data_IF_448470278591
#
_entry.id   IF_448470278591
#
_cell.length_a   1.000
_cell.length_b   1.000
_cell.length_c   1.000
_cell.angle_alpha   90.00
_cell.angle_beta   90.00
_cell.angle_gamma   90.00
#
_symmetry.space_group_name_H-M   'P 1'
#
loop_
_entity.id
_entity.type
_entity.pdbx_description
1 polymer ?
#
# COMPACT_ATOMS: atom_id res chain seq x y z
N UNK A 1 20.69 61.04 -20.91
CA UNK A 1 21.83 60.72 -20.92
C UNK A 1 21.97 60.02 -19.63
N UNK A 2 22.11 59.04 -19.24
CA UNK A 2 22.31 58.35 -18.05
C UNK A 2 23.09 56.93 -18.52
N UNK A 3 24.07 57.09 -17.97
CA UNK A 3 25.12 55.83 -18.74
C UNK A 3 25.85 55.13 -17.73
N UNK A 4 25.77 53.56 -17.20
CA UNK A 4 26.69 52.59 -16.62
C UNK A 4 26.34 52.32 -15.36
N UNK A 5 25.80 51.63 -14.41
CA UNK A 5 27.12 50.49 -14.43
C UNK A 5 26.89 49.07 -14.02
N UNK A 6 26.81 47.57 -15.29
CA UNK A 6 26.60 46.55 -14.67
C UNK A 6 27.78 46.01 -14.29
N UNK A 7 27.62 45.63 -12.81
CA UNK A 7 28.78 45.41 -12.24
C UNK A 7 28.93 43.73 -12.55
N UNK A 8 30.11 43.32 -13.55
CA UNK A 8 30.53 41.47 -13.62
C UNK A 8 30.74 41.33 -12.07
N UNK A 9 30.14 39.52 -11.75
CA UNK A 9 30.98 39.59 -10.90
C UNK A 9 31.75 38.32 -11.54
N UNK A 10 33.00 38.10 -10.99
CA UNK A 10 33.77 36.80 -11.39
C UNK A 10 33.11 35.42 -11.15
N UNK A 11 33.13 34.32 -12.16
CA UNK A 11 32.79 33.31 -11.71
C UNK A 11 34.12 32.85 -10.59
N UNK A 12 34.39 32.55 -10.08
CA UNK A 12 35.26 31.42 -9.09
C UNK A 12 35.43 30.24 -9.78
N UNK A 13 36.62 30.19 -10.61
CA UNK A 13 36.77 28.74 -11.07
C UNK A 13 37.48 27.99 -9.28
N UNK A 14 36.55 26.81 -9.39
CA UNK A 14 36.38 25.89 -8.53
C UNK A 14 38.01 24.90 -8.17
N UNK A 15 38.62 25.03 -7.68
CA UNK A 15 39.86 24.42 -7.09
C UNK A 15 39.57 23.41 -7.61
N UNK A 16 40.20 22.76 -8.48
CA UNK A 16 40.45 20.79 -8.57
C UNK A 16 41.37 20.57 -7.10
N UNK A 17 40.39 20.35 -5.95
CA UNK A 17 41.39 19.45 -5.12
C UNK A 17 41.54 18.56 -5.11
N UNK A 18 42.53 17.04 -4.69
CA UNK A 18 43.16 16.05 -4.20
C UNK A 18 41.50 15.49 -4.10
N UNK A 19 40.59 15.85 -3.58
CA UNK A 19 39.32 15.02 -3.06
C UNK A 19 38.79 14.72 -4.46
N UNK A 20 38.44 16.01 -5.10
CA UNK A 20 37.84 15.47 -6.26
C UNK A 20 38.58 15.01 -7.61
N UNK A 21 39.96 14.74 -7.84
CA UNK A 21 40.74 14.29 -8.48
C UNK A 21 40.19 12.42 -8.14
N UNK A 22 40.11 12.38 -6.90
CA UNK A 22 39.70 11.38 -6.55
C UNK A 22 38.52 10.60 -6.70
N UNK A 23 37.52 11.56 -6.72
CA UNK A 23 36.60 11.42 -6.98
C UNK A 23 36.13 10.87 -8.15
N UNK A 24 36.72 11.37 -9.58
CA UNK A 24 36.71 11.18 -10.74
C UNK A 24 37.37 10.15 -11.03
N UNK A 25 37.87 9.24 -10.24
CA UNK A 25 38.22 7.58 -10.67
C UNK A 25 37.93 6.96 -10.42
N UNK A 26 36.40 7.06 -9.80
CA UNK A 26 35.48 5.95 -8.68
C UNK A 26 35.07 5.41 -10.88
N UNK A 27 35.33 4.13 -10.53
CA UNK A 27 35.03 3.21 -11.33
C UNK A 27 33.61 1.99 -11.18
N UNK A 28 33.77 2.13 -9.34
CA UNK A 28 32.46 1.57 -8.83
C UNK A 28 31.72 2.49 -7.94
N UNK A 29 29.88 2.53 -7.68
CA UNK A 29 29.98 3.14 -6.70
C UNK A 29 30.00 2.30 -5.07
N UNK A 30 30.19 3.15 -4.41
CA UNK A 30 30.39 2.88 -2.76
C UNK A 30 31.87 3.26 -2.54
N UNK A 31 31.32 4.18 -1.29
CA UNK A 31 33.03 5.10 -0.94
C UNK A 31 34.43 4.72 -1.01
N UNK A 32 35.36 4.92 -0.73
CA UNK A 32 37.20 4.62 -0.47
C UNK A 32 37.10 3.53 0.28
N UNK A 33 35.95 2.87 0.87
CA UNK A 33 36.48 1.33 1.47
C UNK A 33 35.23 0.27 1.35
N UNK A 34 35.05 0.41 -0.37
CA UNK A 34 33.98 -0.65 -0.29
C UNK A 34 32.32 -1.20 0.31
N UNK A 35 32.32 -0.07 1.51
CA UNK A 35 31.20 0.20 1.84
C UNK A 35 30.12 0.17 1.19
N UNK A 36 29.29 -0.57 0.82
CA UNK A 36 28.14 -1.09 0.35
C UNK A 36 27.10 -0.40 1.11
N UNK A 37 25.89 0.65 0.98
CA UNK A 37 25.26 1.35 2.47
C UNK A 37 24.19 -0.02 2.41
N UNK A 38 24.42 -0.87 3.47
CA UNK A 38 23.68 -1.68 3.61
C UNK A 38 22.55 -1.19 4.33
N UNK A 39 21.05 -1.04 3.24
CA UNK A 39 20.06 -0.46 3.77
C UNK A 39 19.43 -1.71 4.68
N UNK A 40 19.60 -1.96 6.03
CA UNK A 40 19.02 -2.93 6.96
C UNK A 40 17.28 -3.21 6.47
N UNK A 41 16.73 -4.31 6.33
CA UNK A 41 15.69 -4.37 5.94
C UNK A 41 14.68 -3.41 6.53
N UNK A 42 14.27 -2.61 6.21
CA UNK A 42 13.37 -1.69 7.26
C UNK A 42 12.37 -2.45 7.91
N UNK A 43 12.48 -2.25 9.14
CA UNK A 43 11.40 -2.57 10.18
C UNK A 43 10.26 -2.29 9.95
N UNK A 44 9.37 -3.71 9.64
CA UNK A 44 8.02 -3.43 9.31
C UNK A 44 7.28 -2.67 10.26
N UNK A 45 7.10 -1.67 9.98
CA UNK A 45 6.38 -0.94 11.42
C UNK A 45 5.16 -1.77 10.83
N UNK A 46 4.54 -2.70 12.24
CA UNK A 46 3.34 -3.14 12.05
C UNK A 46 1.97 -2.46 11.82
N UNK A 47 1.37 -1.27 12.59
CA UNK A 47 0.80 -0.75 12.01
C UNK A 47 0.38 0.04 10.07
N UNK A 48 -0.86 -0.24 10.13
CA UNK A 48 -0.84 -0.13 8.89
C UNK A 48 -1.33 1.57 8.28
N UNK A 49 -0.85 2.19 7.62
CA UNK A 49 -0.96 3.73 7.36
C UNK A 49 -0.85 3.85 6.01
N UNK A 50 -2.36 4.63 5.45
CA UNK A 50 -2.33 5.47 4.08
C UNK A 50 -1.24 5.20 3.15
N UNK A 51 -0.67 4.73 2.21
CA UNK A 51 0.50 4.32 0.92
C UNK A 51 0.85 2.91 1.13
N UNK A 52 0.81 2.54 2.41
CA UNK A 52 1.62 0.99 2.39
C UNK A 52 0.59 -0.41 1.60
N UNK A 53 1.26 -0.47 1.17
CA UNK A 53 0.86 -2.02 0.62
C UNK A 53 0.56 -3.54 1.19
N UNK A 54 -0.47 -3.83 1.40
CA UNK A 54 -0.86 -5.14 2.50
C UNK A 54 -1.47 -6.30 1.34
N UNK A 55 -1.61 -7.47 2.09
CA UNK A 55 -1.82 -8.63 1.64
C UNK A 55 -3.30 -8.65 2.68
N UNK A 56 -4.21 -9.57 2.61
CA UNK A 56 -5.23 -9.96 3.01
C UNK A 56 -5.52 -11.48 2.51
N UNK A 57 -4.92 -11.99 4.21
CA UNK A 57 -5.05 -13.41 4.11
C UNK A 57 -6.85 -13.85 4.48
N UNK A 58 -7.35 -14.47 3.40
CA UNK A 58 -8.58 -14.85 3.63
C UNK A 58 -8.78 -16.22 4.73
N UNK A 59 -9.63 -16.71 5.16
CA UNK A 59 -9.81 -17.99 6.56
C UNK A 59 -9.14 -19.38 5.79
N UNK A 60 -9.44 -19.42 4.51
CA UNK A 60 -8.99 -20.20 4.03
C UNK A 60 -7.39 -20.65 3.28
N UNK A 61 -6.35 -20.02 3.81
CA UNK A 61 -5.18 -19.54 4.15
C UNK A 61 -4.67 -18.77 2.84
N UNK A 62 -5.63 -18.79 1.76
CA UNK A 62 -5.05 -18.38 0.06
C UNK A 62 -4.90 -16.44 0.74
N UNK A 63 -4.56 -15.66 0.00
CA UNK A 63 -4.56 -14.14 -0.47
C UNK A 63 -5.57 -13.88 -1.20
N UNK A 64 -6.00 -12.64 -1.06
CA UNK A 64 -7.17 -12.07 -1.77
C UNK A 64 -6.20 -11.24 -2.95
N UNK A 65 -6.62 -11.39 -4.24
CA UNK A 65 -6.20 -11.49 -5.47
C UNK A 65 -6.67 -10.72 -6.59
N UNK A 66 -6.42 -10.26 -7.28
CA UNK A 66 -6.94 -9.59 -8.76
C UNK A 66 -6.17 -10.42 -10.12
N UNK A 67 -7.03 -10.98 -10.86
CA UNK A 67 -6.75 -11.82 -11.95
C UNK A 67 -7.73 -11.39 -13.10
N UNK A 68 -7.34 -10.72 -14.18
CA UNK A 68 -8.12 -10.55 -15.08
C UNK A 68 -9.53 -9.76 -14.91
N UNK A 69 -9.42 -8.63 -13.77
CA UNK A 69 -10.16 -7.44 -12.84
C UNK A 69 -11.31 -8.49 -12.25
N UNK A 70 -11.51 -10.06 -12.34
CA UNK A 70 -12.16 -10.22 -11.06
C UNK A 70 -11.17 -10.74 -9.46
N UNK A 71 -11.81 -10.63 -8.67
CA UNK A 71 -11.18 -10.61 -7.30
C UNK A 71 -12.10 -11.89 -6.80
N UNK A 72 -10.57 -12.81 -6.42
CA UNK A 72 -10.98 -13.98 -6.13
C UNK A 72 -9.78 -14.37 -4.80
N UNK A 73 -9.59 -15.42 -4.07
CA UNK A 73 -8.62 -16.24 -3.07
C UNK A 73 -8.17 -17.14 -3.29
N UNK A 74 -7.13 -17.04 -4.54
CA UNK A 74 -6.56 -18.47 -4.91
C UNK A 74 -4.88 -18.55 -4.58
N UNK A 75 -4.31 -17.74 -4.68
CA UNK A 75 -2.41 -18.03 -3.96
C UNK A 75 -2.41 -18.05 -3.12
N UNK A 76 -1.58 -18.89 -2.26
CA UNK A 76 -1.25 -19.19 -1.07
C UNK A 76 0.11 -17.97 -1.15
N UNK A 77 0.93 -17.61 -2.14
CA UNK A 77 2.46 -16.54 -2.29
C UNK A 77 1.63 -15.20 -2.13
N UNK A 78 2.77 -14.21 -1.57
CA UNK A 78 2.42 -12.39 -1.70
C UNK A 78 3.33 -12.49 -2.75
N UNK A 79 2.62 -12.19 -4.14
CA UNK A 79 2.51 -11.61 -5.52
C UNK A 79 2.05 -10.29 -5.50
N UNK A 80 2.51 -9.77 -6.73
CA UNK A 80 1.73 -8.72 -7.36
C UNK A 80 0.19 -8.47 -7.67
N UNK A 81 -0.39 -9.65 -7.53
CA UNK A 81 -1.94 -9.68 -8.10
C UNK A 81 -2.73 -10.08 -6.77
N UNK A 82 -1.93 -10.14 -5.75
CA UNK A 82 -2.29 -10.41 -4.15
C UNK A 82 -2.43 -8.74 -3.24
N UNK A 83 -1.24 -7.94 -3.60
CA UNK A 83 -1.07 -7.08 -3.43
C UNK A 83 -1.67 -5.83 -3.48
N UNK A 84 -2.47 -5.28 -2.23
CA UNK A 84 -2.95 -3.85 -2.35
C UNK A 84 -2.33 -2.97 -1.78
N UNK A 85 -2.80 -1.80 -2.12
CA UNK A 85 -2.15 -0.26 -1.72
C UNK A 85 -3.47 0.54 -0.83
N UNK A 86 -3.25 0.49 0.09
CA UNK A 86 -4.09 1.44 1.11
C UNK A 86 -4.38 2.77 0.84
N UNK A 87 -4.96 3.13 0.76
CA UNK A 87 -5.49 4.73 0.92
C UNK A 87 -6.72 4.75 1.56
N UNK A 88 -6.94 6.30 2.31
CA UNK A 88 -7.68 6.38 3.28
C UNK A 88 -8.42 8.08 2.53
N UNK A 89 -9.52 8.10 2.69
CA UNK A 89 -9.78 9.77 2.57
C UNK A 89 -9.31 10.59 4.05
N UNK A 90 -9.50 10.54 4.89
CA UNK A 90 -8.89 11.08 6.48
C UNK A 90 -7.00 10.45 6.51
N UNK A 91 -6.48 11.78 6.98
CA UNK A 91 -4.89 11.76 7.18
C UNK A 91 -4.76 10.99 8.69
N UNK A 92 -3.46 10.08 8.90
CA UNK A 92 -3.19 9.11 9.87
C UNK A 92 -3.42 8.07 9.95
N UNK A 93 -3.44 7.47 11.03
CA UNK A 93 -3.00 5.92 10.89
C UNK A 93 -4.91 5.20 10.60
N UNK A 94 -4.65 3.75 10.03
CA UNK A 94 -5.95 3.28 9.62
C UNK A 94 -6.43 2.59 10.80
N UNK A 95 -8.05 2.80 11.58
CA UNK A 95 -8.57 2.56 12.77
C UNK A 95 -9.72 1.70 11.95
N UNK A 96 -10.60 1.37 13.48
CA UNK A 96 -12.09 0.72 13.33
C UNK A 96 -12.85 1.94 12.61
N UNK A 97 -13.88 1.40 11.88
CA UNK A 97 -14.96 2.27 10.92
C UNK A 97 -14.20 3.24 10.24
N UNK A 98 -12.85 3.13 9.38
CA UNK A 98 -12.54 4.04 8.54
C UNK A 98 -12.48 3.58 7.12
N UNK A 99 -13.11 4.37 6.59
CA UNK A 99 -13.62 4.32 4.90
C UNK A 99 -11.56 4.40 4.16
N UNK A 100 -11.80 3.10 3.46
CA UNK A 100 -10.71 2.94 2.79
C UNK A 100 -10.90 2.77 1.53
N UNK A 101 -9.43 2.69 0.83
CA UNK A 101 -9.55 2.18 -0.67
C UNK A 101 -8.38 1.31 -0.80
N UNK A 102 -8.56 0.09 -1.76
CA UNK A 102 -7.59 -0.55 -1.52
C UNK A 102 -7.43 -1.15 -3.82
N UNK A 103 -6.12 -0.27 -3.92
CA UNK A 103 -5.87 -0.56 -4.70
C UNK A 103 -5.10 -1.25 -5.38
N UNK A 104 -5.19 -2.19 -6.37
CA UNK A 104 -4.23 -3.42 -6.91
C UNK A 104 -3.41 -2.81 -8.02
N UNK A 105 -2.58 -3.45 -8.24
CA UNK A 105 -1.06 -2.87 -8.81
C UNK A 105 -1.40 -2.75 -10.33
N UNK A 106 -2.38 -2.92 -10.49
CA UNK A 106 -2.41 -2.56 -11.96
C UNK A 106 -3.59 -1.05 -12.03
N UNK A 107 -3.42 -0.61 -11.09
CA UNK A 107 -3.85 1.03 -10.79
C UNK A 107 -5.90 1.18 -10.40
N UNK A 108 -5.97 -0.15 -10.54
CA UNK A 108 -7.77 -0.20 -10.25
C UNK A 108 -7.89 -0.52 -9.29
N UNK A 109 -9.33 -0.17 -8.88
CA UNK A 109 -9.50 -0.32 -7.21
C UNK A 109 -10.09 -1.25 -6.88
N UNK A 110 -10.36 -2.24 -5.94
CA UNK A 110 -11.61 -2.80 -5.51
C UNK A 110 -12.73 -2.27 -5.41
N UNK A 111 -13.93 -3.18 -6.56
CA UNK A 111 -15.17 -2.17 -5.97
C UNK A 111 -16.28 -3.59 -5.89
N UNK A 112 -17.25 -3.02 -5.54
CA UNK A 112 -18.86 -3.99 -5.17
C UNK A 112 -19.82 -3.32 -6.20
N UNK A 113 -20.43 -4.37 -7.06
CA UNK A 113 -21.47 -4.20 -7.52
C UNK A 113 -22.28 -5.08 -7.14
N UNK A 114 -23.02 -4.45 -6.44
CA UNK A 114 -24.31 -5.28 -6.14
C UNK A 114 -23.57 -6.47 -4.73
N UNK A 115 -23.41 -7.55 -5.16
CA UNK A 115 -22.64 -8.91 -4.46
C UNK A 115 -21.65 -8.91 -5.07
N UNK A 116 -21.18 -8.49 -6.03
CA UNK A 116 -19.99 -8.61 -7.13
C UNK A 116 -19.03 -7.96 -7.10
N UNK A 117 -18.04 -8.32 -6.83
CA UNK A 117 -17.05 -7.87 -6.21
C UNK A 117 -15.61 -8.15 -7.48
N UNK A 118 -15.03 -6.59 -7.78
CA UNK A 118 -14.31 -6.35 -9.10
C UNK A 118 -13.02 -5.22 -9.13
N UNK A 119 -11.74 -5.35 -9.92
CA UNK A 119 -11.20 -4.25 -10.07
C UNK A 119 -10.86 -3.86 -11.87
N UNK A 120 -12.22 -2.65 -11.95
CA UNK A 120 -12.16 -2.54 -12.93
C UNK A 120 -12.50 -0.92 -13.37
N UNK A 121 -12.21 -0.13 -12.59
CA UNK A 121 -11.96 1.21 -12.22
C UNK A 121 -11.29 1.49 -10.85
N UNK A 122 -10.61 2.77 -11.25
CA UNK A 122 -9.59 3.72 -10.93
C UNK A 122 -10.67 5.03 -9.98
N UNK A 123 -11.51 5.18 -10.49
CA UNK A 123 -12.22 6.32 -9.15
C UNK A 123 -12.56 5.80 -8.20
N UNK A 124 -12.49 6.84 -7.64
CA UNK A 124 -13.18 7.09 -6.25
C UNK A 124 -14.76 7.27 -5.83
N UNK A 125 -15.11 5.85 -6.00
CA UNK A 125 -16.68 6.47 -5.91
C UNK A 125 -17.32 5.58 -4.55
N UNK A 126 -18.49 5.62 -4.34
CA UNK A 126 -18.96 4.73 -2.87
C UNK A 126 -18.72 3.01 -3.46
N UNK A 127 -18.95 2.92 -4.66
CA UNK A 127 -18.56 1.53 -4.92
C UNK A 127 -17.05 1.02 -4.69
N UNK A 128 -16.25 1.60 -4.32
CA UNK A 128 -14.78 1.75 -4.65
C UNK A 128 -14.68 2.13 -2.94
N UNK A 129 -15.41 1.94 -1.96
CA UNK A 129 -14.95 2.92 -0.60
C UNK A 129 -15.71 1.41 0.07
N UNK A 130 -14.41 0.94 1.20
CA UNK A 130 -14.50 -0.02 1.98
C UNK A 130 -14.47 0.40 3.54
N UNK A 131 -15.61 0.15 4.27
CA UNK A 131 -15.25 0.14 5.70
C UNK A 131 -14.11 -0.80 6.16
N UNK A 132 -13.91 -0.55 7.29
CA UNK A 132 -12.40 -1.13 8.21
C UNK A 132 -13.54 -1.57 9.51
N UNK A 133 -13.56 -3.22 9.52
CA UNK A 133 -14.38 -3.40 10.86
C UNK A 133 -13.58 -4.40 11.50
N UNK A 134 -13.69 -4.11 12.93
CA UNK A 134 -12.21 -5.33 14.07
C UNK A 134 -13.21 -5.74 15.01
N UNK A 135 -12.99 -6.93 15.71
CA UNK A 135 -13.27 -7.33 16.87
C UNK A 135 -12.27 -6.90 18.04
N UNK A 136 -12.75 -6.67 19.23
CA UNK A 136 -11.60 -6.14 20.26
C UNK A 136 -11.12 -5.00 20.41
N UNK A 137 -10.81 -4.41 21.30
CA UNK A 137 -10.28 -3.12 21.67
C UNK A 137 -10.39 -2.03 20.58
N UNK A 138 -11.17 -1.30 20.13
CA UNK A 138 -11.26 0.05 19.61
C UNK A 138 -10.06 1.06 19.06
N UNK A 139 -9.23 1.19 20.25
CA UNK A 139 -8.49 2.19 21.01
C UNK A 139 -6.94 2.24 19.87
N UNK A 140 -6.98 1.21 19.35
CA UNK A 140 -5.54 0.90 18.77
C UNK A 140 -5.82 0.74 16.83
N UNK A 141 -4.88 1.35 16.28
CA UNK A 141 -4.67 1.45 14.86
C UNK A 141 -4.75 -0.31 14.41
N UNK A 142 -5.29 -0.44 13.22
CA UNK A 142 -5.12 -1.58 12.43
C UNK A 142 -3.13 -2.27 12.46
N UNK A 143 -3.22 -3.24 12.71
CA UNK A 143 -1.75 -3.83 12.47
C UNK A 143 -1.51 -4.85 11.66
N UNK A 144 -0.83 -4.99 11.35
CA UNK A 144 -0.23 -6.67 11.00
C UNK A 144 -0.43 -7.68 11.68
N UNK A 145 -1.49 -8.97 11.97
CA UNK A 145 -1.53 -9.84 12.74
C UNK A 145 -3.34 -9.81 12.91
N UNK A 146 -3.37 -8.57 12.76
CA UNK A 146 -4.79 -8.05 12.86
C UNK A 146 -6.09 -8.94 12.09
N UNK A 147 -7.28 -9.29 12.67
CA UNK A 147 -8.52 -10.07 12.44
C UNK A 147 -9.17 -8.63 11.31
N UNK A 148 -9.79 -8.39 10.42
CA UNK A 148 -10.61 -7.36 9.70
C UNK A 148 -11.35 -8.12 9.17
N UNK A 149 -12.08 -7.34 8.98
CA UNK A 149 -13.96 -7.17 8.26
C UNK A 149 -13.81 -6.31 7.03
N UNK A 150 -13.98 -6.02 5.97
CA UNK A 150 -13.94 -5.43 5.46
C UNK A 150 -15.80 -5.34 4.70
N UNK A 151 -16.19 -3.98 5.01
CA UNK A 151 -18.20 -3.69 4.46
C UNK A 151 -17.64 -3.16 3.94
N UNK A 152 -18.59 -3.35 2.38
CA UNK A 152 -19.08 -2.27 1.42
C UNK A 152 -19.99 -1.47 1.42
N UNK A 153 -19.93 -0.20 0.66
CA UNK A 153 -20.92 0.55 0.78
C UNK A 153 -22.06 0.14 0.40
N UNK A 154 -22.87 -0.91 0.10
CA UNK A 154 -24.42 -1.84 -0.19
C UNK A 154 -24.67 -2.02 1.45
N UNK A 155 -23.51 -1.99 2.25
CA UNK A 155 -23.59 -2.73 3.93
C UNK A 155 -22.95 -4.16 3.77
N UNK A 156 -22.98 -4.63 2.89
CA UNK A 156 -22.57 -6.07 2.82
C UNK A 156 -21.00 -6.23 3.28
N UNK A 157 -20.67 -7.39 3.81
CA UNK A 157 -19.24 -7.74 3.95
C UNK A 157 -18.42 -8.25 3.03
N UNK A 158 -17.51 -8.38 2.68
CA UNK A 158 -16.20 -9.44 1.66
C UNK A 158 -16.98 -10.67 2.31
N UNK A 159 -17.22 -11.27 1.71
CA UNK A 159 -16.76 -12.98 2.02
C UNK A 159 -16.38 -13.63 0.87
N UNK A 160 -15.32 -14.61 1.20
CA UNK A 160 -14.62 -15.56 0.71
C UNK A 160 -15.44 -17.08 0.47
N UNK A 161 -15.78 -17.72 -0.43
CA UNK A 161 -16.42 -19.18 -0.10
C UNK A 161 -15.59 -19.97 -1.48
N UNK A 162 -14.67 -20.97 -1.19
CA UNK A 162 -14.05 -21.55 -1.76
C UNK A 162 -13.00 -20.61 -2.38
N UNK A 163 -12.50 -20.44 -3.28
CA UNK A 163 -11.91 -19.46 -3.96
C UNK A 163 -12.30 -17.81 -4.29
N UNK A 164 -14.15 -17.99 -4.27
CA UNK A 164 -14.74 -16.65 -5.17
C UNK A 164 -14.64 -15.49 -3.99
N UNK A 165 -14.91 -14.20 -3.96
CA UNK A 165 -15.06 -13.21 -3.46
C UNK A 165 -16.43 -12.57 -3.86
N UNK A 166 -17.06 -12.08 -2.77
CA UNK A 166 -18.28 -11.62 -2.99
C UNK A 166 -19.22 -10.78 -1.60
N UNK A 167 -20.08 -9.89 -1.63
CA UNK A 167 -20.05 -9.14 -0.80
C UNK A 167 -21.56 -9.03 -0.42
N UNK A 168 -21.90 -10.65 0.41
CA UNK A 168 -23.45 -10.96 0.03
C UNK A 168 -24.36 -11.12 1.34
N UNK A 169 -23.46 -10.25 2.68
CA UNK A 169 -24.09 -10.89 3.76
C UNK A 169 -24.52 -9.55 4.41
N UNK A 170 -25.17 -9.06 5.70
CA UNK A 170 -24.89 -7.75 6.17
C UNK A 170 -24.42 -8.02 7.33
N UNK A 171 -24.15 -9.33 8.14
CA UNK A 171 -23.63 -9.82 9.58
C UNK A 171 -22.48 -10.46 8.91
N UNK A 172 -21.22 -9.78 9.77
CA UNK A 172 -20.04 -9.83 9.72
C UNK A 172 -19.97 -11.11 10.30
N UNK A 173 -19.04 -12.39 10.10
CA UNK A 173 -18.72 -14.16 10.88
C UNK A 173 -17.45 -14.07 10.90
N UNK A 174 -17.34 -15.03 11.62
CA UNK A 174 -15.85 -15.57 11.76
C UNK A 174 -15.44 -16.36 10.72
N UNK A 175 -14.40 -16.83 9.73
CA UNK A 175 -14.67 -17.73 8.97
C UNK A 175 -14.35 -16.82 7.50
N UNK A 176 -15.94 -17.24 6.87
CA UNK A 176 -15.68 -16.31 5.62
C UNK A 176 -15.46 -15.13 5.27
N UNK A 177 -16.01 -14.07 6.11
CA UNK A 177 -15.87 -12.38 6.82
C UNK A 177 -14.11 -12.08 7.00
N UNK A 178 -13.62 -13.52 7.68
CA UNK A 178 -12.05 -12.68 8.56
C UNK A 178 -11.03 -12.24 6.93
N UNK A 179 -10.47 -11.65 7.60
CA UNK A 179 -9.20 -10.99 6.76
C UNK A 179 -8.07 -11.33 7.67
N UNK A 180 -7.06 -11.55 7.65
CA UNK A 180 -5.66 -10.90 8.35
C UNK A 180 -4.62 -10.46 7.50
N UNK A 181 -4.61 -9.24 7.74
CA UNK A 181 -3.81 -7.83 7.44
C UNK A 181 -2.45 -8.46 7.40
N UNK A 182 -1.48 -8.52 6.40
CA UNK A 182 -0.30 -8.94 6.46
C UNK A 182 0.13 -7.45 5.59
N UNK A 183 1.86 -7.35 5.62
CA UNK A 183 2.52 -6.29 4.76
C UNK A 183 3.72 -6.77 4.13
N UNK A 184 3.96 -5.88 3.08
CA UNK A 184 5.57 -6.26 2.74
C UNK A 184 5.92 -5.00 3.25
N UNK A 185 7.78 -5.99 3.44
CA UNK A 185 8.67 -5.33 4.10
C UNK A 185 8.89 -4.05 3.43
N UNK A 186 9.11 -3.02 3.56
CA UNK A 186 9.77 -1.81 2.86
C UNK A 186 11.00 -1.72 2.20
#
# INVERSE_FOLDING_TARGET
MSVLLLVALPLAAAEVTTEVLSAREWQTWGGPGGDMASASPASVHPVVKPGDTIFLRAYNGKYLGVKDFKVGAKSSRKESAEAFKVDKRSVGDVYHEDRIFLTSTNGFRLEVNGDQVSCLNAQRGPRQELVIERNGPMAHPVAVGDMIFLRAHTGNHLDVVGETVRARFPRKGLGYHAFIVEKQPR
#
